data_IF_611530141321
#
_entry.id   IF_611530141321
#
_cell.length_a   1.000
_cell.length_b   1.000
_cell.length_c   1.000
_cell.angle_alpha   90.00
_cell.angle_beta   90.00
_cell.angle_gamma   90.00
#
_symmetry.space_group_name_H-M   'P 1'
#
loop_
_entity.id
_entity.type
_entity.pdbx_description
1 polymer ?
#
# COMPACT_ATOMS: atom_id res chain seq x y z
N UNK A 1 52.23 2.10 -38.78
CA UNK A 1 50.48 2.57 -37.87
C UNK A 1 50.20 1.30 -37.55
N UNK A 2 49.80 0.66 -38.18
CA UNK A 2 48.72 -0.61 -37.81
C UNK A 2 48.82 -1.34 -35.77
N UNK A 3 49.76 -0.97 -35.40
CA UNK A 3 50.11 -1.43 -33.60
C UNK A 3 49.80 -0.67 -32.95
N UNK A 4 50.11 0.79 -33.18
CA UNK A 4 49.73 2.14 -32.48
C UNK A 4 47.88 2.17 -32.10
N UNK A 5 47.52 1.69 -33.14
CA UNK A 5 45.74 1.83 -33.78
C UNK A 5 44.89 0.84 -32.50
N UNK A 6 45.68 -0.25 -32.74
CA UNK A 6 45.25 -1.42 -31.83
C UNK A 6 45.57 -1.64 -30.73
N UNK A 7 46.28 -0.83 -30.16
CA UNK A 7 47.16 -0.57 -28.54
C UNK A 7 46.05 0.57 -27.87
N UNK A 8 45.25 1.42 -28.69
CA UNK A 8 44.96 2.69 -28.70
C UNK A 8 43.23 2.28 -28.28
N UNK A 9 42.82 1.21 -29.00
CA UNK A 9 41.70 0.63 -28.91
C UNK A 9 40.88 -0.12 -28.12
N UNK A 10 42.64 -1.09 -27.69
CA UNK A 10 42.13 -1.52 -26.07
C UNK A 10 42.05 -0.73 -24.57
N UNK A 11 42.98 -0.34 -24.57
CA UNK A 11 42.60 0.78 -23.79
C UNK A 11 41.45 1.93 -23.52
N UNK A 12 40.75 2.20 -24.95
CA UNK A 12 39.45 2.94 -24.89
C UNK A 12 38.68 1.21 -24.48
N UNK A 13 38.81 0.78 -24.91
CA UNK A 13 37.89 -0.45 -24.20
C UNK A 13 38.23 -0.86 -23.10
N UNK A 14 39.11 -1.13 -22.16
CA UNK A 14 39.50 -1.36 -21.12
C UNK A 14 38.87 -0.21 -20.00
N UNK A 15 38.91 1.23 -20.40
CA UNK A 15 38.36 2.09 -20.07
C UNK A 15 36.46 1.75 -19.70
N UNK A 16 36.18 1.75 -20.68
CA UNK A 16 34.37 1.02 -21.03
C UNK A 16 34.21 0.16 -20.02
N UNK A 17 34.96 -0.96 -19.96
CA UNK A 17 34.55 -2.12 -19.46
C UNK A 17 34.60 -1.21 -17.79
N UNK A 18 35.92 -0.45 -17.16
CA UNK A 18 36.37 -0.34 -15.88
C UNK A 18 34.74 0.44 -15.96
N UNK A 19 34.49 1.89 -16.59
CA UNK A 19 33.85 2.45 -16.43
C UNK A 19 32.01 1.45 -16.20
N UNK A 20 32.09 0.65 -17.29
CA UNK A 20 30.44 0.43 -16.98
C UNK A 20 30.79 -0.68 -15.87
N UNK A 21 32.11 -1.78 -15.46
CA UNK A 21 31.70 -2.17 -14.57
C UNK A 21 32.01 -1.63 -13.03
N UNK A 22 32.03 -0.86 -12.57
CA UNK A 22 31.56 0.31 -12.14
C UNK A 22 30.38 1.02 -12.08
N UNK A 23 29.85 1.39 -13.00
CA UNK A 23 27.96 1.38 -13.06
C UNK A 23 27.29 0.55 -12.64
N UNK A 24 27.96 -0.73 -13.06
CA UNK A 24 26.86 -1.65 -13.25
C UNK A 24 27.04 -1.92 -11.01
N UNK A 25 28.27 -2.23 -10.80
CA UNK A 25 28.65 -2.10 -9.26
C UNK A 25 27.84 -1.33 -8.40
N UNK A 26 27.95 -0.20 -8.62
CA UNK A 26 27.10 1.16 -8.73
C UNK A 26 25.27 0.75 -8.75
N UNK A 27 25.38 0.30 -9.59
CA UNK A 27 23.93 0.03 -9.73
C UNK A 27 22.97 -1.38 -8.83
N UNK A 28 24.22 -2.27 -8.46
CA UNK A 28 23.84 -3.06 -7.17
C UNK A 28 23.57 -2.42 -5.86
N UNK A 29 24.63 -1.29 -5.52
CA UNK A 29 24.35 -0.72 -4.28
C UNK A 29 22.98 0.28 -4.09
N UNK A 30 22.86 0.81 -5.38
CA UNK A 30 21.60 1.70 -5.23
C UNK A 30 20.32 1.21 -4.35
N UNK A 31 20.43 -0.06 -5.30
CA UNK A 31 19.02 -1.01 -4.28
C UNK A 31 18.95 -1.39 -3.10
N UNK A 32 19.94 -1.72 -2.16
CA UNK A 32 20.21 -1.66 -0.96
C UNK A 32 20.67 -0.38 -0.26
N UNK A 33 21.14 0.75 -0.34
CA UNK A 33 20.84 2.27 -0.33
C UNK A 33 19.24 2.77 0.17
N UNK A 34 18.67 2.53 -1.01
CA UNK A 34 17.25 2.76 -1.35
C UNK A 34 16.31 2.27 -0.52
N UNK A 35 16.55 0.95 -0.54
CA UNK A 35 16.27 -0.14 0.93
C UNK A 35 15.58 0.35 2.29
N UNK A 36 17.55 0.64 2.43
CA UNK A 36 18.04 1.55 3.84
C UNK A 36 17.15 2.33 4.09
N UNK A 37 16.83 3.16 3.36
CA UNK A 37 15.89 4.83 3.46
C UNK A 37 14.27 4.16 3.19
N UNK A 38 14.00 4.12 2.63
CA UNK A 38 12.56 3.34 2.92
C UNK A 38 12.67 2.99 4.17
N UNK A 39 13.43 1.78 4.65
CA UNK A 39 12.76 1.45 6.09
C UNK A 39 13.45 2.14 7.17
N UNK A 40 14.26 3.20 6.86
CA UNK A 40 14.57 4.53 7.90
C UNK A 40 13.16 5.55 7.84
N UNK A 41 13.03 6.06 6.80
CA UNK A 41 12.30 7.29 6.78
C UNK A 41 11.07 6.63 6.86
N UNK A 42 10.70 5.49 6.30
CA UNK A 42 9.49 5.07 6.81
C UNK A 42 9.24 4.85 7.82
N UNK A 43 9.66 4.03 8.82
CA UNK A 43 9.78 4.18 9.93
C UNK A 43 9.64 5.12 10.85
N UNK A 44 10.33 6.34 10.66
CA UNK A 44 10.31 7.37 11.32
C UNK A 44 9.10 7.80 11.37
N UNK A 45 8.45 8.19 9.82
CA UNK A 45 7.26 9.18 9.57
C UNK A 45 6.05 8.08 10.00
N UNK A 46 6.22 6.94 9.95
CA UNK A 46 4.73 5.52 10.12
C UNK A 46 4.73 5.66 12.07
N UNK A 47 6.30 5.83 12.58
CA UNK A 47 6.56 6.02 14.19
C UNK A 47 6.24 4.18 14.33
N UNK A 48 6.13 3.47 13.74
CA UNK A 48 6.15 1.94 12.79
C UNK A 48 7.22 1.28 12.74
N UNK A 49 7.61 0.14 12.72
CA UNK A 49 9.08 -0.20 11.54
C UNK A 49 8.33 -0.63 10.13
N UNK A 50 8.82 -0.02 9.46
CA UNK A 50 8.95 -0.47 8.05
C UNK A 50 9.66 -1.07 7.45
N UNK A 51 9.92 -2.33 7.01
CA UNK A 51 10.74 -3.20 6.31
C UNK A 51 10.59 -3.46 4.69
N UNK A 52 11.10 -3.82 3.65
CA UNK A 52 11.20 -4.03 2.67
C UNK A 52 12.39 -6.17 2.61
N UNK A 53 11.40 -6.25 1.22
CA UNK A 53 12.31 -7.09 1.42
C UNK A 53 13.20 -7.03 0.28
N UNK A 54 13.17 -6.23 -1.14
CA UNK A 54 14.24 -5.73 -1.42
C UNK A 54 13.35 -4.52 -2.58
N UNK A 55 14.11 -4.10 -3.29
CA UNK A 55 14.04 -3.07 -4.19
C UNK A 55 14.75 -3.51 -5.71
N UNK A 56 14.59 -3.10 -6.48
CA UNK A 56 15.03 -3.21 -7.93
C UNK A 56 14.48 -1.97 -8.56
N UNK A 57 15.83 -1.30 -8.72
CA UNK A 57 15.70 0.44 -10.02
C UNK A 57 16.16 -0.18 -11.30
N UNK A 58 15.61 0.55 -12.64
CA UNK A 58 15.91 0.39 -13.66
C UNK A 58 16.09 1.76 -14.28
N UNK A 59 17.23 2.42 -14.50
CA UNK A 59 17.60 3.59 -14.89
C UNK A 59 17.51 3.79 -16.17
N UNK A 60 17.39 2.92 -16.71
CA UNK A 60 17.16 2.96 -18.49
C UNK A 60 15.60 3.00 -18.48
N UNK A 61 14.50 2.29 -17.99
CA UNK A 61 13.20 2.56 -17.60
C UNK A 61 13.00 3.63 -17.13
N UNK A 62 13.59 4.11 -16.11
CA UNK A 62 13.05 5.49 -15.10
C UNK A 62 11.74 4.79 -14.26
N UNK A 63 12.25 3.27 -14.07
CA UNK A 63 11.10 2.85 -13.19
C UNK A 63 11.83 1.87 -11.51
N UNK A 64 10.92 1.85 -10.47
CA UNK A 64 11.91 0.99 -9.48
C UNK A 64 10.31 0.26 -8.90
N UNK A 65 11.08 -1.08 -8.69
CA UNK A 65 10.08 -2.56 -7.75
C UNK A 65 10.31 -2.20 -6.09
N UNK A 66 9.40 -2.49 -5.55
CA UNK A 66 9.91 -2.51 -4.05
C UNK A 66 8.86 -3.84 -4.00
N UNK A 67 9.45 -4.57 -3.31
CA UNK A 67 8.60 -6.42 -2.73
C UNK A 67 8.60 -6.44 -1.10
N UNK A 68 7.68 -6.66 -0.60
CA UNK A 68 7.17 -6.88 0.36
C UNK A 68 7.57 -6.09 1.07
N UNK A 69 6.70 -5.16 1.22
CA UNK A 69 7.50 -3.64 2.30
C UNK A 69 6.33 -3.90 3.19
N UNK A 70 6.44 -3.80 4.00
CA UNK A 70 4.97 -4.34 5.34
C UNK A 70 5.72 -3.37 6.24
N UNK A 71 4.68 -2.61 7.32
CA UNK A 71 4.17 -1.94 8.02
C UNK A 71 4.13 -2.20 9.04
N UNK A 72 4.60 -2.66 10.70
CA UNK A 72 4.23 -3.53 11.60
C UNK A 72 3.54 -2.50 12.47
N UNK A 73 2.99 -3.31 13.04
CA UNK A 73 1.56 -2.61 13.93
C UNK A 73 2.31 -1.51 15.33
N UNK A 74 1.59 -0.39 15.06
CA UNK A 74 1.94 0.88 16.13
C UNK A 74 1.73 0.29 17.38
N UNK A 75 2.77 0.66 18.48
CA UNK A 75 2.76 0.55 19.79
C UNK A 75 1.45 0.32 20.33
N UNK A 76 0.64 -0.37 21.07
CA UNK A 76 -0.32 -1.04 22.21
C UNK A 76 -1.46 -1.82 21.26
N UNK A 77 -1.41 -2.20 20.02
CA UNK A 77 -1.81 -3.08 19.04
C UNK A 77 -0.91 -4.66 18.81
N UNK A 78 -0.07 -5.08 19.48
CA UNK A 78 0.61 -6.38 19.32
C UNK A 78 0.80 -6.53 18.19
N UNK A 79 1.53 -7.90 17.70
CA UNK A 79 2.22 -8.62 16.79
C UNK A 79 1.85 -8.33 15.97
N UNK A 80 2.49 -8.74 15.04
CA UNK A 80 2.24 -8.68 13.38
C UNK A 80 2.36 -7.24 12.55
N UNK A 81 1.59 -7.00 11.26
CA UNK A 81 1.50 -6.23 10.14
C UNK A 81 0.92 -5.19 10.14
N UNK A 82 0.05 -4.02 10.07
CA UNK A 82 -0.85 -3.46 10.33
C UNK A 82 -0.84 -3.20 8.31
N UNK A 83 0.15 -2.76 7.62
CA UNK A 83 0.00 -2.89 6.19
C UNK A 83 0.96 -4.02 5.38
N UNK A 84 1.07 -5.16 4.67
CA UNK A 84 1.47 -5.84 3.82
C UNK A 84 1.18 -5.55 2.11
N UNK A 85 2.79 -5.00 1.54
CA UNK A 85 1.93 -4.90 0.06
C UNK A 85 3.21 -5.95 -0.91
N UNK A 86 2.19 -6.64 -1.63
CA UNK A 86 2.64 -7.64 -2.44
C UNK A 86 3.73 -7.02 -3.40
N UNK A 87 2.96 -6.59 -4.45
CA UNK A 87 4.29 -5.81 -5.42
C UNK A 87 3.53 -3.99 -5.60
N UNK A 88 5.04 -3.61 -5.45
CA UNK A 88 4.84 -2.14 -5.31
C UNK A 88 5.53 -1.65 -6.60
N UNK A 89 5.17 -1.11 -7.39
CA UNK A 89 5.97 -0.09 -9.11
C UNK A 89 5.93 1.01 -9.24
N UNK A 90 6.93 1.75 -9.63
CA UNK A 90 6.86 3.31 -9.59
C UNK A 90 7.72 3.47 -10.57
N UNK A 91 7.06 4.45 -11.22
CA UNK A 91 7.45 5.42 -12.98
C UNK A 91 7.97 6.69 -12.66
N UNK A 92 9.30 6.84 -12.40
CA UNK A 92 9.61 8.08 -11.91
C UNK A 92 9.78 9.41 -13.66
N UNK A 93 9.79 10.11 -12.77
CA UNK A 93 9.91 11.31 -14.77
C UNK A 93 11.80 10.87 -13.83
N UNK A 94 12.67 10.69 -14.93
CA UNK A 94 13.85 11.14 -14.87
C UNK A 94 14.53 12.99 -14.60
N UNK A 95 14.00 13.62 -15.26
CA UNK A 95 14.22 14.72 -15.10
C UNK A 95 13.90 15.73 -13.96
N UNK A 96 13.19 15.26 -12.97
CA UNK A 96 12.71 15.33 -11.80
C UNK A 96 13.54 14.69 -10.32
N UNK A 97 14.45 14.09 -10.75
CA UNK A 97 15.12 13.26 -10.08
C UNK A 97 16.56 14.93 -9.53
N UNK A 98 16.61 15.41 -10.34
CA UNK A 98 18.32 16.30 -10.31
C UNK A 98 17.53 17.69 -9.41
N UNK A 99 15.90 17.55 -8.88
CA UNK A 99 15.28 19.29 -8.79
C UNK A 99 14.99 18.23 -7.32
N UNK A 100 14.11 19.87 -6.39
CA UNK A 100 13.81 19.78 -5.38
C UNK A 100 12.56 18.95 -5.07
N UNK A 101 11.67 18.82 -6.41
CA UNK A 101 10.42 17.76 -6.48
C UNK A 101 10.90 16.57 -6.99
N UNK A 102 10.47 14.96 -6.74
CA UNK A 102 10.81 14.28 -7.18
C UNK A 102 9.22 14.25 -7.93
N UNK A 103 8.99 13.89 -8.91
CA UNK A 103 7.37 13.62 -9.84
C UNK A 103 7.73 12.09 -10.11
N UNK A 104 6.65 11.34 -9.78
CA UNK A 104 6.32 9.96 -9.31
C UNK A 104 4.97 10.17 -10.81
N UNK A 105 4.96 9.32 -12.02
CA UNK A 105 4.34 9.65 -13.16
C UNK A 105 3.10 8.82 -12.89
N UNK A 106 3.41 7.19 -12.28
CA UNK A 106 2.77 6.22 -11.76
C UNK A 106 3.13 5.18 -10.67
N UNK A 107 2.51 5.30 -9.48
CA UNK A 107 2.42 4.33 -8.16
C UNK A 107 1.49 3.15 -8.43
N UNK A 108 2.07 1.95 -8.74
CA UNK A 108 1.31 1.02 -8.64
C UNK A 108 1.12 -0.06 -7.48
N UNK A 109 0.42 -0.54 -6.69
CA UNK A 109 0.53 -1.26 -5.16
C UNK A 109 -0.61 -2.51 -6.03
N UNK A 110 -0.20 -3.55 -6.14
CA UNK A 110 -1.00 -4.83 -5.72
C UNK A 110 -0.89 -5.77 -4.57
N UNK A 111 -2.29 -6.81 -4.37
CA UNK A 111 -2.16 -7.69 -3.38
C UNK A 111 -1.52 -6.85 -1.94
N UNK A 112 -2.08 -5.75 -1.86
CA UNK A 112 -1.88 -5.24 -0.91
C UNK A 112 -2.92 -6.25 0.37
N UNK A 113 -2.77 -6.10 1.59
CA UNK A 113 -3.53 -6.75 3.31
C UNK A 113 -3.03 -5.82 4.05
N UNK A 114 -4.02 -5.68 4.35
CA UNK A 114 -4.10 -4.36 5.60
C UNK A 114 -4.96 -4.67 6.81
N UNK A 115 -4.86 -4.87 8.04
CA UNK A 115 -4.99 -5.35 9.60
C UNK A 115 -5.78 -4.40 9.35
N UNK A 116 -7.02 -4.07 9.78
CA UNK A 116 -8.05 -3.32 11.02
C UNK A 116 -8.20 -3.90 12.22
N UNK A 117 -7.45 -2.94 13.46
CA UNK A 117 -7.14 -3.84 14.60
C UNK A 117 -8.12 -2.89 15.06
N UNK A 118 -9.38 -2.99 15.64
CA UNK A 118 -9.86 -2.20 16.75
C UNK A 118 -9.33 -2.51 18.16
N UNK A 119 -9.22 -1.62 18.91
CA UNK A 119 -9.07 -1.83 20.53
C UNK A 119 -9.75 -0.94 21.54
N UNK A 120 -10.46 -0.87 22.55
CA UNK A 120 -11.68 0.30 22.68
C UNK A 120 -11.92 0.99 21.73
N UNK A 121 -11.52 2.66 22.20
CA UNK A 121 -12.02 3.22 20.87
C UNK A 121 -10.88 3.77 20.06
N UNK A 122 -10.19 2.93 20.06
CA UNK A 122 -8.83 3.84 18.80
C UNK A 122 -8.51 2.50 17.50
N UNK A 123 -8.10 2.20 16.45
CA UNK A 123 -7.57 1.40 15.79
C UNK A 123 -6.23 1.88 15.37
N UNK A 124 -5.24 0.72 15.04
CA UNK A 124 -3.74 0.72 14.46
C UNK A 124 -3.77 1.49 12.96
N UNK A 125 -4.66 1.17 12.52
CA UNK A 125 -4.59 2.07 11.45
C UNK A 125 -4.82 3.76 11.32
N UNK A 126 -6.08 4.14 12.02
CA UNK A 126 -5.95 5.30 12.61
C UNK A 126 -4.89 5.77 13.76
N UNK A 127 -3.95 5.37 14.50
CA UNK A 127 -2.98 5.53 15.03
C UNK A 127 -1.61 5.97 14.12
N UNK A 128 -1.64 4.97 12.80
CA UNK A 128 -0.75 4.93 11.74
C UNK A 128 -1.32 6.48 11.30
N UNK A 129 -2.35 6.90 11.18
CA UNK A 129 -2.67 7.86 10.29
C UNK A 129 -2.64 9.20 11.05
N UNK A 130 -2.40 9.53 12.43
CA UNK A 130 -2.40 10.32 13.26
C UNK A 130 -0.50 10.76 13.18
N UNK A 131 0.04 9.83 13.68
CA UNK A 131 1.03 10.15 13.20
C UNK A 131 1.78 10.27 12.17
N UNK A 132 1.36 10.19 11.04
CA UNK A 132 1.59 10.63 9.93
C UNK A 132 0.61 12.20 9.72
N UNK A 133 -0.03 12.46 10.67
CA UNK A 133 -0.05 14.07 10.55
C UNK A 133 0.81 14.54 11.61
N UNK A 134 0.82 14.06 12.71
CA UNK A 134 2.32 14.61 13.73
C UNK A 134 3.15 14.72 12.86
N UNK A 135 3.91 13.77 12.10
CA UNK A 135 4.83 13.93 10.92
C UNK A 135 5.21 15.18 9.97
N UNK A 136 3.92 15.64 9.74
CA UNK A 136 3.55 16.30 8.85
C UNK A 136 3.90 18.22 9.16
N UNK A 137 2.96 17.93 10.32
CA UNK A 137 3.04 19.38 11.30
C UNK A 137 4.11 19.54 11.74
N UNK A 138 4.66 18.78 12.44
CA UNK A 138 6.16 19.16 13.21
C UNK A 138 7.30 19.74 12.44
N UNK A 139 7.05 19.56 11.28
CA UNK A 139 8.34 19.76 10.70
C UNK A 139 10.03 18.90 11.12
N UNK A 140 9.17 17.90 11.90
CA UNK A 140 10.54 16.85 11.72
C UNK A 140 10.39 16.00 10.75
N UNK A 141 11.27 16.46 9.62
CA UNK A 141 12.62 15.92 8.99
C UNK A 141 13.34 15.46 9.76
N UNK A 142 13.22 13.80 9.79
CA UNK A 142 14.03 13.15 10.22
C UNK A 142 15.64 13.33 9.57
N UNK A 143 16.28 14.10 10.63
CA UNK A 143 17.70 14.62 9.93
C UNK A 143 18.59 13.78 9.49
N UNK A 144 19.35 14.44 8.96
CA UNK A 144 20.24 13.84 7.89
C UNK A 144 20.03 12.24 7.20
N UNK A 145 19.33 11.96 5.94
CA UNK A 145 20.80 11.64 4.58
C UNK A 145 19.51 12.14 3.57
N UNK A 146 19.52 13.33 3.23
CA UNK A 146 19.45 13.67 1.44
C UNK A 146 18.37 14.68 2.03
N UNK A 147 18.70 16.10 1.57
CA UNK A 147 17.95 16.89 1.31
C UNK A 147 16.52 16.90 1.02
N UNK A 148 15.62 17.30 1.75
CA UNK A 148 13.85 16.83 2.03
C UNK A 148 13.27 17.22 0.74
N UNK A 149 13.68 16.30 -0.58
CA UNK A 149 13.09 16.57 -1.45
C UNK A 149 11.30 16.39 -1.22
N UNK A 150 10.26 17.20 -2.21
CA UNK A 150 9.06 17.10 -1.89
C UNK A 150 8.77 15.91 -3.07
N UNK A 151 7.29 15.68 -3.06
CA UNK A 151 7.33 14.11 -3.52
C UNK A 151 5.87 15.01 -4.61
N UNK A 152 5.36 14.51 -5.78
CA UNK A 152 4.26 14.26 -6.56
C UNK A 152 4.15 13.37 -7.19
N UNK A 153 2.96 12.44 -7.06
CA UNK A 153 2.11 11.62 -7.67
C UNK A 153 1.50 12.15 -8.33
N UNK A 154 1.42 11.40 -9.32
CA UNK A 154 0.72 11.99 -11.08
C UNK A 154 -0.79 11.25 -10.49
N UNK A 155 -0.55 9.98 -10.46
CA UNK A 155 -1.70 8.57 -10.31
C UNK A 155 -1.04 7.48 -9.64
N UNK A 156 -1.90 7.06 -8.53
CA UNK A 156 -1.72 6.28 -7.49
C UNK A 156 -2.63 5.22 -7.78
N UNK A 157 -2.31 3.74 -8.00
CA UNK A 157 -3.53 2.79 -8.30
C UNK A 157 -3.71 1.52 -6.93
N UNK A 158 -4.65 1.27 -6.24
CA UNK A 158 -4.53 0.10 -5.44
C UNK A 158 -5.13 -1.09 -6.19
N UNK A 159 -4.77 -1.89 -6.45
CA UNK A 159 -5.28 -3.48 -7.15
C UNK A 159 -5.29 -4.56 -6.14
N UNK A 160 -6.65 -5.16 -6.48
CA UNK A 160 -6.37 -6.54 -5.43
C UNK A 160 -6.49 -6.35 -3.96
N UNK A 161 -6.54 -5.54 -3.23
CA UNK A 161 -6.19 -5.08 -1.71
C UNK A 161 -7.49 -5.78 -1.41
N UNK A 162 -6.94 -6.23 0.15
CA UNK A 162 -8.00 -6.92 1.13
C UNK A 162 -7.58 -6.07 2.49
N UNK A 163 -8.65 -5.69 3.37
CA UNK A 163 -8.19 -5.38 4.86
C UNK A 163 -9.35 -6.71 5.37
N UNK A 164 -8.48 -6.98 6.86
CA UNK A 164 -9.00 -7.86 7.60
C UNK A 164 -9.29 -6.74 8.87
N UNK A 165 -10.39 -6.81 9.34
CA UNK A 165 -10.94 -5.92 10.65
C UNK A 165 -11.12 -6.86 11.33
N UNK A 166 -10.43 -6.66 12.91
CA UNK A 166 -9.85 -7.50 13.96
C UNK A 166 -10.74 -6.76 14.94
N UNK A 167 -11.86 -7.27 15.70
CA UNK A 167 -12.09 -6.81 16.95
C UNK A 167 -12.22 -7.68 18.26
N UNK A 168 -11.02 -7.97 18.66
CA UNK A 168 -10.44 -9.29 19.45
C UNK A 168 -11.63 -8.92 20.74
N UNK A 169 -12.07 -7.46 21.45
CA UNK A 169 -13.05 -7.61 22.31
C UNK A 169 -14.30 -7.94 22.58
N UNK A 170 -14.70 -8.35 20.92
CA UNK A 170 -16.06 -9.25 20.39
C UNK A 170 -15.53 -10.61 19.99
N UNK A 171 -14.10 -10.57 19.68
CA UNK A 171 -13.90 -12.31 19.00
C UNK A 171 -14.71 -12.45 17.65
N UNK A 172 -14.50 -11.14 16.81
CA UNK A 172 -14.92 -10.94 15.62
C UNK A 172 -13.91 -10.65 14.69
N UNK A 173 -13.81 -11.23 13.77
CA UNK A 173 -12.64 -11.17 12.67
C UNK A 173 -13.49 -11.07 10.79
N UNK A 174 -12.90 -10.65 10.39
CA UNK A 174 -13.60 -10.52 9.08
C UNK A 174 -12.76 -10.10 8.46
N UNK A 175 -12.34 -10.98 7.02
CA UNK A 175 -11.73 -9.95 5.87
C UNK A 175 -12.50 -9.93 4.50
N UNK A 176 -12.33 -8.54 4.35
CA UNK A 176 -12.74 -7.89 3.02
C UNK A 176 -12.12 -7.55 1.87
N UNK A 177 -12.46 -7.85 0.53
CA UNK A 177 -11.91 -7.10 -0.44
C UNK A 177 -12.24 -5.63 -1.22
N UNK A 178 -11.17 -5.66 -0.99
CA UNK A 178 -11.49 -3.62 -1.46
C UNK A 178 -11.56 -3.42 -3.27
N UNK A 179 -12.23 -2.97 -3.56
CA UNK A 179 -12.15 -2.15 -5.06
C UNK A 179 -10.78 -2.08 -5.10
N UNK A 180 -10.48 -1.63 -6.50
CA UNK A 180 -9.90 -1.31 -7.25
C UNK A 180 -9.41 1.16 -6.52
N UNK A 181 -8.71 1.27 -6.34
CA UNK A 181 -8.24 2.52 -5.47
C UNK A 181 -7.53 3.35 -6.47
N UNK A 182 -8.32 4.54 -7.04
CA UNK A 182 -7.30 5.39 -8.34
C UNK A 182 -6.90 6.60 -7.27
N UNK A 183 -5.94 7.36 -7.01
CA UNK A 183 -5.76 8.90 -6.56
C UNK A 183 -4.97 9.02 -7.72
N UNK A 184 -5.08 10.85 -7.89
CA UNK A 184 -4.51 11.36 -8.64
C UNK A 184 -4.16 12.64 -8.57
N UNK A 185 -2.97 13.51 -8.74
CA UNK A 185 -2.40 14.66 -8.31
C UNK A 185 -2.25 14.79 -6.67
N UNK A 186 -1.72 13.63 -6.27
CA UNK A 186 -1.11 13.80 -4.86
C UNK A 186 -0.38 14.76 -4.47
N UNK A 187 0.07 15.43 -3.68
CA UNK A 187 1.11 17.05 -3.27
C UNK A 187 1.10 17.84 -4.46
N UNK A 188 0.19 17.75 -5.52
CA UNK A 188 0.33 18.40 -6.37
C UNK A 188 0.06 19.95 -6.20
N UNK A 189 -1.02 20.24 -5.23
CA UNK A 189 -1.89 21.09 -4.84
C UNK A 189 -0.62 22.36 -4.10
N UNK A 190 0.27 21.22 -3.37
CA UNK A 190 1.50 22.48 -2.65
C UNK A 190 2.87 22.42 -3.25
N UNK A 191 2.76 22.42 -4.47
CA UNK A 191 3.54 22.06 -5.43
C UNK A 191 4.78 21.22 -4.80
N UNK A 192 4.55 19.89 -4.42
CA UNK A 192 5.12 18.73 -3.46
C UNK A 192 4.75 18.89 -2.05
N UNK A 193 4.89 17.61 -2.02
CA UNK A 193 4.33 16.97 -0.12
C UNK A 193 5.41 16.54 0.10
N UNK A 194 5.58 16.20 1.77
CA UNK A 194 6.55 15.59 2.45
C UNK A 194 6.56 13.98 2.11
N UNK A 195 7.10 12.81 1.66
CA UNK A 195 6.44 11.68 2.56
C UNK A 195 5.40 11.31 3.25
N UNK A 196 5.52 11.82 4.40
CA UNK A 196 4.50 12.04 5.33
C UNK A 196 2.86 12.74 5.37
N UNK A 197 3.35 13.48 4.45
CA UNK A 197 2.02 14.18 3.70
C UNK A 197 1.50 13.50 2.41
N UNK A 198 2.27 13.16 1.66
CA UNK A 198 2.07 11.69 0.46
C UNK A 198 1.27 10.25 1.48
N UNK A 199 1.61 10.19 2.37
CA UNK A 199 1.60 8.76 2.94
C UNK A 199 -0.16 8.95 3.11
N UNK A 200 0.10 9.79 3.87
CA UNK A 200 -1.53 10.57 4.99
C UNK A 200 -2.53 10.75 3.58
N UNK A 201 -1.90 11.15 2.38
CA UNK A 201 -3.31 11.57 1.37
C UNK A 201 -3.38 10.38 0.63
N UNK A 202 -2.94 9.02 1.17
CA UNK A 202 -2.66 8.11 0.44
C UNK A 202 -4.16 6.88 1.23
N UNK A 203 -3.41 6.98 2.39
CA UNK A 203 -3.91 5.94 3.59
C UNK A 203 -5.43 6.11 3.86
N UNK A 204 -5.64 7.87 3.97
CA UNK A 204 -6.72 8.00 4.31
C UNK A 204 -8.23 7.66 3.51
N UNK A 205 -7.70 8.04 2.59
CA UNK A 205 -8.79 7.56 1.24
C UNK A 205 -9.20 6.06 1.00
N UNK A 206 -7.97 5.47 1.19
CA UNK A 206 -8.33 4.52 1.48
C UNK A 206 -8.46 3.66 2.88
N UNK A 207 -8.29 4.15 3.77
CA UNK A 207 -8.99 3.43 4.89
C UNK A 207 -11.11 4.09 4.97
N UNK A 208 -10.72 5.13 4.45
CA UNK A 208 -12.46 5.32 4.26
C UNK A 208 -13.13 4.26 3.30
N UNK A 209 -12.33 3.91 2.53
CA UNK A 209 -13.10 3.06 1.45
C UNK A 209 -13.44 1.92 1.97
N UNK A 210 -11.99 1.41 2.90
CA UNK A 210 -11.93 -0.05 3.36
C UNK A 210 -13.29 0.03 4.36
N UNK A 211 -13.45 0.99 5.53
CA UNK A 211 -14.97 0.97 6.56
C UNK A 211 -16.24 1.30 5.72
N UNK A 212 -16.04 1.91 4.41
CA UNK A 212 -17.13 2.40 3.87
C UNK A 212 -17.47 0.61 3.18
N UNK A 213 -16.60 -0.04 2.42
CA UNK A 213 -16.97 -1.30 2.06
C UNK A 213 -17.43 -2.37 3.00
N UNK A 214 -16.75 -2.07 3.98
CA UNK A 214 -17.19 -3.24 5.55
C UNK A 214 -18.90 -3.12 5.17
N UNK A 215 -19.04 -1.70 5.70
CA UNK A 215 -20.07 -1.32 6.28
C UNK A 215 -21.33 -1.46 5.26
N UNK A 216 -21.11 -1.05 3.47
CA UNK A 216 -22.31 -2.01 2.78
C UNK A 216 -22.31 -3.21 2.77
N UNK A 217 -21.33 -3.95 3.03
CA UNK A 217 -21.15 -5.71 2.84
C UNK A 217 -22.03 -5.94 4.20
N UNK A 218 -21.45 -5.70 5.52
CA UNK A 218 -22.77 -5.68 6.74
C UNK A 218 -23.97 -5.53 6.62
N UNK A 219 -24.78 -4.31 6.07
CA UNK A 219 -25.84 -4.01 5.73
C UNK A 219 -26.54 -4.95 4.47
N UNK A 220 -25.78 -5.49 3.67
CA UNK A 220 -26.37 -6.03 2.79
C UNK A 220 -26.37 -7.62 3.30
N UNK A 221 -25.85 -8.04 4.02
CA UNK A 221 -25.58 -9.43 4.95
C UNK A 221 -27.11 -9.42 5.70
N UNK A 222 -27.26 -8.72 6.44
CA UNK A 222 -28.52 -8.47 7.45
C UNK A 222 -29.78 -7.83 6.77
N UNK A 223 -29.49 -7.34 5.34
CA UNK A 223 -30.96 -7.08 4.30
C UNK A 223 -30.98 -8.51 3.86
N UNK A 224 -29.82 -9.44 3.74
CA UNK A 224 -30.14 -11.04 3.20
C UNK A 224 -30.79 -12.00 3.89
N UNK A 225 -30.42 -11.43 5.64
CA UNK A 225 -30.61 -12.67 6.09
C UNK A 225 -32.13 -12.06 6.70
N UNK A 226 -32.64 -10.85 6.47
CA UNK A 226 -34.13 -10.94 7.06
C UNK A 226 -34.78 -11.31 5.94
N UNK A 227 -34.55 -10.70 4.57
CA UNK A 227 -35.18 -11.68 3.47
C UNK A 227 -35.12 -12.75 3.30
N UNK A 228 -34.29 -13.72 3.42
CA UNK A 228 -34.31 -15.28 3.96
C UNK A 228 -34.99 -15.94 5.28
N UNK A 229 -35.15 -15.25 6.54
CA UNK A 229 -36.24 -15.12 7.39
C UNK A 229 -37.59 -15.33 6.95
N UNK A 230 -38.11 -14.11 6.29
CA UNK A 230 -38.85 -14.18 6.09
C UNK A 230 -39.33 -14.97 4.60
N UNK A 231 -38.58 -15.19 3.21
CA UNK A 231 -38.91 -16.40 2.69
C UNK A 231 -38.82 -17.66 3.38
N UNK A 232 -38.51 -18.32 4.30
CA UNK A 232 -38.13 -19.72 5.29
C UNK A 232 -39.83 -19.45 6.05
N UNK A 233 -40.47 -18.36 6.72
CA UNK A 233 -41.73 -18.49 6.99
C UNK A 233 -42.43 -18.40 6.33
N UNK A 234 -42.48 -17.86 4.79
CA UNK A 234 -43.64 -17.60 4.11
C UNK A 234 -44.23 -19.07 3.69
N UNK A 235 -42.75 -19.92 2.93
CA UNK A 235 -42.04 -21.41 2.82
C UNK A 235 -42.97 -22.25 3.38
N UNK A 236 -42.84 -22.06 4.99
CA UNK A 236 -43.19 -23.06 5.98
C UNK A 236 -44.96 -22.66 6.43
N UNK A 237 -45.04 -21.80 5.99
CA UNK A 237 -47.02 -21.05 6.29
C UNK A 237 -47.76 -21.80 4.77
N UNK A 238 -46.82 -21.85 3.75
CA UNK A 238 -47.54 -22.65 2.97
C UNK A 238 -47.87 -23.50 2.77
N UNK A 239 -46.69 -24.55 3.37
CA UNK A 239 -46.10 -25.76 3.78
C UNK A 239 -47.28 -26.37 4.29
N UNK A 240 -47.27 -25.76 5.35
CA UNK A 240 -48.24 -26.57 6.54
C UNK A 240 -49.93 -26.81 6.34
N UNK A 241 -50.24 -25.38 4.95
CA UNK A 241 -51.42 -25.16 4.70
C UNK A 241 -51.52 -26.47 3.21
N UNK A 242 -50.53 -27.03 2.66
CA UNK A 242 -50.66 -27.66 1.40
C UNK A 242 -50.75 -29.12 2.48
N UNK A 243 -50.40 -29.31 3.73
CA UNK A 243 -50.03 -30.49 4.01
C UNK A 243 -51.30 -30.95 5.47
N UNK A 244 -52.10 -30.11 5.47
CA UNK A 244 -53.14 -30.20 6.68
C UNK A 244 -54.54 -30.45 5.88
N UNK A 245 -54.96 -30.89 4.53
CA UNK A 245 -55.54 -31.05 3.45
C UNK A 245 -55.78 -32.43 2.75
N UNK A 246 -55.11 -33.10 3.59
CA UNK A 246 -55.09 -34.48 2.69
C UNK A 246 -55.60 -35.62 3.98
N UNK A 247 -56.02 -35.13 5.30
CA UNK A 247 -56.67 -35.88 6.50
C UNK A 247 -58.12 -36.20 6.39
N UNK A 248 -58.69 -35.59 5.55
CA UNK A 248 -60.27 -35.34 5.45
C UNK A 248 -61.33 -35.88 4.74
N UNK A 249 -60.66 -37.25 3.47
CA UNK A 249 -61.28 -37.91 2.85
C UNK A 249 -61.66 -39.01 2.70
N UNK A 250 -61.93 -40.06 4.14
CA UNK A 250 -62.71 -41.19 4.01
C UNK A 250 -64.20 -41.18 5.04
N UNK A 251 -65.06 -42.14 4.23
CA UNK A 251 -64.98 -43.49 4.14
C UNK A 251 -65.62 -43.72 2.44
#
# INVERSE_FOLDING_TARGET
>A
MATRSRKLLMIVLAILLVIGGGLLYLSTQLNSIVAGLIESQGSAVAGSPVRVSGVAINLGEANASISGLSVANPDGFGGGHAIDLGSFSVRIDPASVTTDTIVLKEVTVSDAQMTLLQRGTGSNLQSLLNQLQSSSDSGSAAADSGAGKKLIIDRFTLKGARATVSVPDLQEEREISLPDIVLTDIGRASNGATAGAVARQVLEPVLQKALSTAAAQSLKERASDELNAAKDQLLKGVMDKLGSNDEDVTP
#
